data_IF_230005790841
#
_entry.id   IF_230005790841
#
_cell.length_a   1.000
_cell.length_b   1.000
_cell.length_c   1.000
_cell.angle_alpha   90.00
_cell.angle_beta   90.00
_cell.angle_gamma   90.00
#
_symmetry.space_group_name_H-M   'P 1'
#
loop_
_entity.id
_entity.type
_entity.pdbx_description
1 polymer ?
#
# COMPACT_ATOMS: atom_id res chain seq x y z
N UNK A 1 -58.81 -15.52 24.58
CA UNK A 1 -57.55 -14.42 25.15
C UNK A 1 -57.52 -13.63 24.59
N UNK A 2 -57.52 -11.93 25.01
CA UNK A 2 -57.17 -10.96 24.01
C UNK A 2 -56.21 -10.64 24.34
N UNK A 3 -55.11 -10.39 23.24
CA UNK A 3 -53.32 -9.94 23.21
C UNK A 3 -53.26 -8.32 23.05
N UNK A 4 -54.58 -7.85 23.49
CA UNK A 4 -54.57 -5.94 23.14
C UNK A 4 -54.29 -5.12 24.36
N UNK A 5 -53.22 -5.83 25.16
CA UNK A 5 -53.09 -4.84 26.46
C UNK A 5 -51.63 -5.22 27.05
N UNK A 6 -50.38 -5.38 26.15
CA UNK A 6 -49.53 -5.26 26.74
C UNK A 6 -49.10 -3.66 26.38
N UNK A 7 -48.77 -2.98 27.99
CA UNK A 7 -48.22 -1.86 28.17
C UNK A 7 -47.21 -1.74 26.90
N UNK A 8 -46.87 -1.14 25.66
CA UNK A 8 -45.29 -1.14 25.63
C UNK A 8 -44.80 0.41 26.34
N UNK A 9 -43.70 0.42 26.64
CA UNK A 9 -43.01 1.13 27.67
C UNK A 9 -42.69 2.40 26.53
N UNK A 10 -43.25 3.38 26.72
CA UNK A 10 -43.05 4.58 26.27
C UNK A 10 -42.05 5.04 27.37
N UNK A 11 -40.73 5.10 26.58
CA UNK A 11 -39.64 5.92 27.31
C UNK A 11 -39.63 7.22 27.30
N UNK A 12 -40.49 7.65 27.88
CA UNK A 12 -39.88 9.66 28.08
C UNK A 12 -38.68 9.53 28.26
N UNK A 13 -38.15 10.35 26.94
CA UNK A 13 -36.69 10.70 27.68
C UNK A 13 -36.60 12.06 27.81
N UNK A 14 -36.52 12.68 29.06
CA UNK A 14 -36.08 13.82 29.00
C UNK A 14 -35.49 14.62 27.99
N UNK A 15 -36.09 15.81 27.72
CA UNK A 15 -35.90 16.41 25.98
C UNK A 15 -33.78 16.62 26.09
N UNK A 16 -33.53 16.97 27.30
CA UNK A 16 -31.95 17.29 27.32
C UNK A 16 -31.20 15.93 26.94
N UNK A 17 -32.03 14.99 27.28
CA UNK A 17 -30.84 13.57 27.22
C UNK A 17 -31.26 12.64 26.01
N UNK A 18 -32.13 13.09 25.64
CA UNK A 18 -32.70 13.10 24.20
C UNK A 18 -31.90 14.00 22.93
N UNK A 19 -31.36 15.09 23.51
CA UNK A 19 -30.48 16.21 22.97
C UNK A 19 -28.71 15.66 22.76
N UNK A 20 -28.63 14.97 23.84
CA UNK A 20 -27.19 14.76 24.26
C UNK A 20 -26.90 13.29 23.46
N UNK A 21 -28.10 12.30 23.20
CA UNK A 21 -27.96 11.30 22.66
C UNK A 21 -28.23 11.45 21.08
N UNK A 22 -28.61 12.49 20.61
CA UNK A 22 -28.62 13.04 19.36
C UNK A 22 -27.38 13.26 18.67
N UNK A 23 -26.57 14.20 19.45
CA UNK A 23 -25.45 14.54 19.64
C UNK A 23 -24.42 13.48 19.76
N UNK A 24 -24.16 12.79 20.45
CA UNK A 24 -23.45 11.59 20.38
C UNK A 24 -23.62 10.66 19.38
N UNK A 25 -24.74 10.47 18.93
CA UNK A 25 -25.25 9.44 17.50
C UNK A 25 -24.23 10.43 16.40
N UNK A 26 -24.27 11.65 16.10
CA UNK A 26 -23.83 12.62 15.22
C UNK A 26 -22.88 12.41 15.29
N UNK A 27 -22.01 12.98 16.19
CA UNK A 27 -20.48 12.39 16.42
C UNK A 27 -19.67 11.19 16.01
N UNK A 28 -20.63 10.09 16.45
CA UNK A 28 -20.14 8.77 16.01
C UNK A 28 -19.97 8.36 14.59
N UNK A 29 -21.02 8.86 13.87
CA UNK A 29 -21.83 9.12 12.28
C UNK A 29 -20.53 9.59 12.06
N UNK A 30 -20.25 10.98 12.48
CA UNK A 30 -18.63 11.49 11.50
C UNK A 30 -17.37 11.04 11.89
N UNK A 31 -17.20 10.46 12.93
CA UNK A 31 -15.86 9.69 13.07
C UNK A 31 -16.21 8.44 11.97
N UNK A 32 -17.07 7.72 12.00
CA UNK A 32 -17.34 6.62 11.27
C UNK A 32 -17.02 6.96 9.57
N UNK A 33 -17.35 8.11 9.22
CA UNK A 33 -17.27 8.28 7.97
C UNK A 33 -16.23 9.05 7.46
N UNK A 34 -15.64 9.81 8.95
CA UNK A 34 -14.06 10.39 8.42
C UNK A 34 -12.89 9.15 8.75
N UNK A 35 -13.12 8.11 9.18
CA UNK A 35 -12.74 6.65 9.34
C UNK A 35 -12.29 5.92 8.05
N UNK A 36 -13.83 6.09 7.34
CA UNK A 36 -14.47 5.66 5.78
C UNK A 36 -13.45 6.85 4.86
N UNK A 37 -13.34 7.97 4.82
CA UNK A 37 -12.94 8.37 3.98
C UNK A 37 -11.24 8.44 4.31
N UNK A 38 -10.98 8.21 4.80
CA UNK A 38 -9.24 7.99 5.34
C UNK A 38 -8.79 6.50 4.63
N UNK A 39 -9.42 5.67 4.78
CA UNK A 39 -9.71 4.36 4.12
C UNK A 39 -9.93 4.39 2.70
N UNK A 40 -10.55 5.04 1.93
CA UNK A 40 -10.74 5.59 0.64
C UNK A 40 -9.47 5.77 -0.32
N UNK A 41 -8.69 6.79 0.32
CA UNK A 41 -7.78 7.64 0.32
C UNK A 41 -6.64 7.43 0.61
N UNK A 42 -6.54 5.91 1.11
CA UNK A 42 -5.33 5.31 1.46
C UNK A 42 -5.19 4.29 0.55
N UNK A 43 -6.19 3.45 -0.20
CA UNK A 43 -6.91 2.79 -0.76
C UNK A 43 -6.99 3.16 -2.23
N UNK A 44 -7.27 4.62 -2.72
CA UNK A 44 -7.79 4.77 -3.82
C UNK A 44 -6.19 4.67 -5.01
N UNK A 45 -5.27 4.98 -4.58
CA UNK A 45 -4.05 4.14 -5.23
C UNK A 45 -3.94 3.05 -5.93
N UNK A 46 -4.22 2.02 -4.92
CA UNK A 46 -4.32 0.24 -5.72
C UNK A 46 -5.69 -0.14 -6.26
N UNK A 47 -6.22 0.70 -5.76
CA UNK A 47 -8.09 0.52 -6.86
C UNK A 47 -7.72 1.39 -7.89
N UNK A 48 -7.18 2.54 -8.17
CA UNK A 48 -6.25 2.79 -9.30
C UNK A 48 -5.96 1.71 -10.37
N UNK A 49 -4.95 1.16 -9.58
CA UNK A 49 -3.70 0.36 -10.13
C UNK A 49 -4.70 -0.45 -10.86
N UNK A 50 -5.69 -1.83 -9.97
CA UNK A 50 -6.16 -2.87 -10.31
C UNK A 50 -7.12 -2.47 -11.20
N UNK A 51 -7.85 -1.14 -11.95
CA UNK A 51 -8.82 -0.98 -12.82
C UNK A 51 -7.90 -1.04 -14.28
N UNK A 52 -6.25 -0.85 -14.31
CA UNK A 52 -6.03 -0.78 -15.56
C UNK A 52 -5.22 -1.65 -16.13
N UNK A 53 -5.30 -1.69 -17.47
CA UNK A 53 -4.52 -3.18 -17.93
C UNK A 53 -3.67 -2.95 -18.32
N UNK A 54 -2.46 -1.92 -18.24
CA UNK A 54 -1.32 -2.12 -18.23
C UNK A 54 -0.69 -1.24 -17.40
N UNK A 55 0.23 -1.65 -16.18
CA UNK A 55 0.99 -1.38 -14.99
C UNK A 55 2.80 -1.07 -15.86
N UNK A 56 3.18 -0.38 -15.40
CA UNK A 56 4.67 -0.47 -15.20
C UNK A 56 5.22 -0.13 -14.25
N UNK A 57 6.27 -1.26 -13.89
CA UNK A 57 7.03 -1.53 -13.18
C UNK A 57 8.59 -0.74 -13.37
N UNK A 58 8.64 0.79 -12.97
CA UNK A 58 9.57 1.26 -12.98
C UNK A 58 11.02 1.28 -12.00
N UNK A 59 12.05 0.78 -11.91
CA UNK A 59 12.93 0.88 -11.29
C UNK A 59 14.16 1.88 -11.41
N UNK A 60 14.43 2.37 -10.19
CA UNK A 60 15.17 3.53 -10.10
C UNK A 60 16.79 3.12 -10.03
N UNK A 61 18.04 3.90 -9.86
CA UNK A 61 18.81 3.77 -9.90
C UNK A 61 19.50 2.64 -8.56
N UNK A 62 18.42 3.05 -7.10
CA UNK A 62 18.91 2.31 -5.85
C UNK A 62 17.89 1.39 -5.68
N UNK A 63 17.47 0.50 -7.04
CA UNK A 63 16.57 -0.90 -7.01
C UNK A 63 15.43 -0.92 -6.73
N UNK A 64 14.91 0.56 -6.32
CA UNK A 64 13.41 0.83 -5.84
C UNK A 64 12.83 0.71 -7.09
N UNK A 65 11.33 -0.20 -6.87
CA UNK A 65 10.60 -0.52 -8.10
C UNK A 65 9.07 0.28 -7.79
N UNK A 66 8.57 1.15 -8.26
CA UNK A 66 7.21 2.06 -8.42
C UNK A 66 6.49 1.34 -9.78
N UNK A 67 5.00 1.37 -9.23
CA UNK A 67 4.24 0.66 -10.16
C UNK A 67 3.47 1.90 -10.24
N UNK A 68 3.59 2.45 -11.64
CA UNK A 68 3.09 3.72 -12.60
C UNK A 68 1.91 2.74 -13.24
N UNK A 69 0.70 3.81 -13.37
CA UNK A 69 -0.08 4.10 -14.82
C UNK A 69 0.18 4.58 -15.80
N UNK A 70 1.04 3.90 -16.92
CA UNK A 70 1.71 4.32 -18.10
C UNK A 70 0.17 4.97 -18.68
N UNK A 71 0.54 6.08 -20.02
CA UNK A 71 -0.94 6.49 -20.73
C UNK A 71 0.02 6.02 -21.94
N UNK A 72 -0.59 5.18 -22.74
CA UNK A 72 0.24 4.57 -24.08
C UNK A 72 -0.36 5.92 -25.08
N UNK A 73 0.83 6.32 -25.79
CA UNK A 73 0.70 7.41 -26.53
C UNK A 73 1.61 6.49 -28.44
N UNK A 74 0.76 6.53 -29.37
CA UNK A 74 1.21 6.02 -30.59
C UNK A 74 1.88 4.73 -30.59
N UNK A 75 1.07 3.38 -29.47
CA UNK A 75 1.42 2.23 -29.88
C UNK A 75 2.82 1.82 -29.08
N UNK A 76 3.90 3.20 -28.93
CA UNK A 76 5.15 2.33 -29.18
C UNK A 76 5.64 3.31 -28.29
N UNK A 77 5.22 4.79 -27.32
CA UNK A 77 5.89 5.06 -26.70
C UNK A 77 4.48 4.92 -24.89
N UNK A 78 5.53 4.88 -24.07
CA UNK A 78 4.42 4.99 -22.96
C UNK A 78 5.24 6.38 -22.07
N UNK A 79 3.80 7.24 -22.13
CA UNK A 79 3.83 8.37 -21.11
C UNK A 79 3.78 8.00 -19.67
N UNK A 80 5.10 8.37 -18.58
CA UNK A 80 5.34 7.96 -17.38
C UNK A 80 4.10 9.20 -16.44
N UNK A 81 4.00 10.43 -17.30
CA UNK A 81 3.40 11.69 -16.36
C UNK A 81 4.72 12.44 -15.77
N UNK A 82 5.23 12.59 -14.50
CA UNK A 82 6.08 13.03 -14.30
C UNK A 82 7.48 12.89 -14.32
N UNK A 83 7.24 11.03 -14.72
CA UNK A 83 8.42 10.54 -15.03
C UNK A 83 8.92 10.90 -16.46
N UNK A 84 8.31 11.73 -17.20
CA UNK A 84 8.68 11.52 -18.75
C UNK A 84 7.98 9.92 -19.55
N UNK A 85 8.19 10.36 -20.77
CA UNK A 85 8.06 9.60 -21.74
C UNK A 85 9.32 8.59 -22.26
N UNK A 86 8.90 7.08 -22.54
CA UNK A 86 9.82 6.49 -22.66
C UNK A 86 9.38 5.32 -24.06
N UNK A 87 9.87 4.97 -25.42
CA UNK A 87 9.58 4.14 -25.71
C UNK A 87 9.90 2.52 -25.27
N UNK A 88 8.52 2.09 -25.59
CA UNK A 88 8.80 0.37 -25.50
C UNK A 88 8.59 -0.38 -26.35
N UNK A 89 9.95 -1.41 -26.58
CA UNK A 89 9.49 -2.13 -27.59
C UNK A 89 8.07 -3.08 -26.91
N UNK A 90 6.99 -3.21 -27.93
CA UNK A 90 6.03 -4.31 -27.67
C UNK A 90 6.37 -6.10 -26.71
N UNK A 91 7.82 -6.70 -27.10
CA UNK A 91 8.10 -7.49 -26.72
C UNK A 91 8.67 -7.57 -25.38
N UNK A 92 8.80 -6.49 -24.72
CA UNK A 92 8.88 -6.05 -23.21
C UNK A 92 7.67 -5.90 -22.49
N UNK A 93 6.13 -6.23 -23.22
CA UNK A 93 5.36 -6.06 -22.72
C UNK A 93 4.54 -7.30 -22.01
N UNK A 94 4.51 -7.86 -20.44
CA UNK A 94 4.62 -9.41 -20.12
C UNK A 94 3.20 -9.41 -19.76
N UNK A 95 2.29 -10.31 -20.36
CA UNK A 95 0.90 -10.29 -19.24
C UNK A 95 1.05 -10.88 -17.91
N UNK A 96 0.41 -10.53 -16.67
CA UNK A 96 0.55 -11.01 -15.43
C UNK A 96 -0.53 -11.89 -14.98
N UNK A 97 -0.31 -12.81 -15.09
CA UNK A 97 -0.68 -14.08 -14.53
C UNK A 97 -1.38 -14.25 -13.21
N UNK A 98 -3.13 -14.66 -13.63
CA UNK A 98 -3.63 -14.70 -12.61
C UNK A 98 -4.47 -13.23 -12.45
N UNK A 99 -4.31 -12.05 -13.63
CA UNK A 99 -4.66 -10.84 -13.11
C UNK A 99 -6.42 -11.21 -13.88
N UNK A 100 -7.01 -10.78 -13.35
CA UNK A 100 -8.62 -11.17 -13.84
C UNK A 100 -9.07 -10.03 -14.50
N UNK A 101 -8.50 -9.36 -14.80
CA UNK A 101 -8.45 -7.93 -16.07
C UNK A 101 -7.72 -8.44 -17.02
N UNK A 102 -6.55 -9.13 -17.20
CA UNK A 102 -6.30 -9.19 -18.68
C UNK A 102 -4.85 -8.36 -18.37
N UNK A 103 -4.17 -8.18 -17.10
CA UNK A 103 -3.23 -6.94 -16.72
C UNK A 103 -2.38 -7.36 -17.44
N UNK A 104 -1.50 -6.27 -18.00
CA UNK A 104 0.05 -6.37 -18.46
C UNK A 104 1.08 -5.66 -18.20
N UNK A 105 2.52 -5.90 -17.59
CA UNK A 105 2.80 -5.19 -17.08
C UNK A 105 4.05 -5.05 -18.04
N UNK A 106 4.87 -4.07 -17.90
CA UNK A 106 6.12 -3.34 -18.29
C UNK A 106 7.37 -3.31 -17.17
N UNK A 107 8.41 -4.10 -17.60
CA UNK A 107 9.78 -3.31 -16.58
C UNK A 107 10.72 -2.18 -17.59
N UNK A 108 10.30 -0.99 -16.69
CA UNK A 108 10.96 0.23 -16.67
C UNK A 108 12.17 0.44 -16.27
N UNK A 109 13.83 1.02 -16.59
CA UNK A 109 14.14 1.66 -15.72
C UNK A 109 14.61 3.12 -15.67
N UNK A 110 14.81 3.45 -15.10
CA UNK A 110 14.40 5.02 -14.89
C UNK A 110 15.48 5.61 -14.11
N UNK A 111 16.83 5.65 -13.68
CA UNK A 111 17.49 6.02 -13.02
C UNK A 111 17.66 7.71 -12.39
N UNK A 112 16.76 8.35 -12.90
CA UNK A 112 17.15 9.96 -12.78
C UNK A 112 15.75 10.34 -12.09
N UNK A 113 15.08 9.71 -12.37
CA UNK A 113 13.51 10.16 -11.88
C UNK A 113 12.88 9.98 -10.60
N UNK A 114 14.10 8.60 -10.11
CA UNK A 114 12.98 7.96 -8.64
C UNK A 114 14.60 7.98 -7.90
N UNK A 115 14.23 9.31 -7.21
CA UNK A 115 14.97 9.15 -5.39
C UNK A 115 14.16 8.68 -4.90
N UNK A 116 14.57 7.72 -3.70
CA UNK A 116 13.95 7.64 -2.52
C UNK A 116 13.62 8.93 -1.59
N UNK A 117 12.44 8.91 -0.87
CA UNK A 117 12.62 10.04 0.60
C UNK A 117 13.75 9.78 1.20
N UNK A 118 14.35 10.84 1.52
CA UNK A 118 15.86 11.07 2.42
C UNK A 118 15.39 10.48 3.69
N UNK A 119 14.28 10.55 4.33
CA UNK A 119 14.15 9.59 5.15
C UNK A 119 13.87 8.19 5.67
N UNK A 120 13.28 7.64 4.11
CA UNK A 120 13.02 5.98 4.00
C UNK A 120 14.52 5.68 3.85
N UNK A 121 15.51 6.10 2.79
CA UNK A 121 17.04 5.94 2.78
C UNK A 121 17.50 5.57 4.28
N UNK A 122 17.80 6.74 5.22
CA UNK A 122 17.96 6.69 6.65
C UNK A 122 16.93 5.23 7.16
N UNK A 123 15.83 5.02 7.12
CA UNK A 123 15.30 3.96 7.47
C UNK A 123 15.77 2.44 6.94
N UNK A 124 16.26 2.30 5.91
CA UNK A 124 16.76 1.02 5.27
C UNK A 124 18.11 0.45 5.33
N UNK A 125 19.05 1.87 5.87
CA UNK A 125 20.39 1.53 5.74
C UNK A 125 20.59 1.15 7.29
N UNK A 126 19.67 1.58 8.28
CA UNK A 126 19.36 1.58 9.85
C UNK A 126 19.08 -0.08 9.83
N UNK A 127 18.05 -0.44 9.22
CA UNK A 127 17.97 -2.29 9.06
C UNK A 127 19.29 -2.67 8.23
N UNK A 128 19.78 -2.25 7.04
CA UNK A 128 20.66 -3.19 6.77
C UNK A 128 21.94 -3.25 7.78
N UNK A 129 22.06 -2.06 8.74
CA UNK A 129 23.76 -2.04 9.55
C UNK A 129 22.35 -3.18 10.58
N UNK A 130 21.59 -3.36 11.19
CA UNK A 130 21.20 -4.00 12.42
C UNK A 130 21.50 -5.29 11.36
N UNK A 131 20.83 -5.87 10.61
CA UNK A 131 21.25 -6.95 10.15
C UNK A 131 22.80 -7.65 9.82
N UNK A 132 23.42 -6.53 9.13
CA UNK A 132 25.02 -6.81 9.38
C UNK A 132 25.25 -7.00 10.32
N UNK A 133 25.28 -6.51 11.46
CA UNK A 133 25.28 -6.70 12.93
C UNK A 133 25.19 -8.09 13.75
N UNK A 134 24.30 -8.68 13.18
CA UNK A 134 23.12 -9.95 13.77
C UNK A 134 24.42 -11.11 12.86
N UNK A 135 24.55 -10.62 11.85
CA UNK A 135 25.11 -11.77 11.28
C UNK A 135 27.06 -11.81 11.52
N UNK A 136 27.30 -10.81 11.84
CA UNK A 136 28.94 -10.74 12.55
C UNK A 136 28.47 -11.36 14.01
N UNK A 137 27.56 -11.27 14.87
CA UNK A 137 27.71 -11.96 16.18
C UNK A 137 27.48 -13.16 15.94
N UNK A 138 26.30 -13.97 14.80
CA UNK A 138 26.68 -15.20 14.82
C UNK A 138 27.49 -15.80 14.16
N UNK A 139 28.50 -15.42 13.56
CA UNK A 139 30.00 -16.04 13.44
C UNK A 139 30.84 -16.20 14.46
N UNK A 140 30.89 -15.41 15.34
CA UNK A 140 31.77 -15.38 16.49
C UNK A 140 31.54 -16.52 17.64
N UNK A 141 30.85 -17.75 17.07
CA UNK A 141 30.10 -18.60 17.76
C UNK A 141 30.45 -20.26 17.68
N UNK A 142 31.55 -20.29 16.98
CA UNK A 142 31.70 -21.78 16.81
C UNK A 142 33.34 -21.91 16.00
N UNK A 143 34.13 -20.96 16.60
CA UNK A 143 36.20 -21.66 16.48
C UNK A 143 35.83 -22.03 17.51
N UNK A 144 35.75 -23.03 18.83
CA UNK A 144 36.63 -23.91 19.43
C UNK A 144 36.02 -25.30 19.84
N UNK A 145 37.12 -26.01 19.26
CA UNK A 145 37.89 -27.31 19.53
C UNK A 145 37.92 -28.42 18.61
N UNK A 146 39.00 -28.30 18.15
CA UNK A 146 39.70 -29.42 17.72
C UNK A 146 41.19 -29.39 18.28
N UNK A 147 41.39 -30.03 19.57
CA UNK A 147 42.11 -30.31 20.46
C UNK A 147 42.67 -31.37 19.88
N UNK A 148 44.21 -31.58 19.83
CA UNK A 148 45.32 -32.40 19.46
C UNK A 148 45.22 -33.65 20.08
N UNK A 149 45.30 -34.58 19.54
CA UNK A 149 45.72 -35.89 20.12
C UNK A 149 46.80 -36.88 18.93
N UNK A 150 47.70 -36.92 18.58
CA UNK A 150 48.66 -37.42 18.19
C UNK A 150 48.33 -39.17 18.80
#
# INVERSE_FOLDING_TARGET
MNLANIPIPIIFLDPITAHIAFYAVLAVAAVVAAIFIYTRVKWRYWLRLAGKRLVAVAVGRDKIARLIVPKTVAGQFLDLGDYGKIQVSPKAVYPVMGSPNGQHMVVVYIPYAMNMDVEKVAATNVIEDWKRGELNSNDSGNEVEVERHT
#
